data_IF_906174524843
#
_entry.id   IF_906174524843
#
_cell.length_a   1.000
_cell.length_b   1.000
_cell.length_c   1.000
_cell.angle_alpha   90.00
_cell.angle_beta   90.00
_cell.angle_gamma   90.00
#
_symmetry.space_group_name_H-M   'P 1'
#
loop_
_entity.id
_entity.type
_entity.pdbx_description
1 polymer ?
#
# COMPACT_ATOMS: atom_id res chain seq x y z
N UNK A 1 -19.66 -5.64 24.04
CA UNK A 1 -20.74 -5.23 22.83
C UNK A 1 -20.66 -3.87 22.54
N UNK A 2 -20.54 -2.97 22.83
CA UNK A 2 -20.46 -1.44 22.59
C UNK A 2 -19.06 -1.00 21.81
N UNK A 3 -17.78 -2.03 21.98
CA UNK A 3 -16.98 -1.71 21.45
C UNK A 3 -16.86 -1.98 20.28
N UNK A 4 -16.97 -2.97 19.84
CA UNK A 4 -17.47 -3.99 18.78
C UNK A 4 -18.29 -2.72 17.23
N UNK A 5 -19.80 -2.18 17.97
CA UNK A 5 -19.79 -1.52 17.08
C UNK A 5 -19.86 0.06 16.79
N UNK A 6 -18.80 0.47 17.96
CA UNK A 6 -18.62 1.87 17.92
C UNK A 6 -17.16 1.70 16.64
N UNK A 7 -16.56 -0.05 16.63
CA UNK A 7 -15.33 0.54 16.12
C UNK A 7 -15.88 -0.03 14.04
N UNK A 8 -16.77 -0.72 14.06
CA UNK A 8 -17.55 -0.63 12.51
C UNK A 8 -17.70 0.71 12.29
N UNK A 9 -18.86 1.11 13.34
CA UNK A 9 -19.02 2.69 12.92
C UNK A 9 -18.26 4.11 12.37
N UNK A 10 -16.80 3.56 13.07
CA UNK A 10 -15.17 4.45 13.23
C UNK A 10 -14.52 3.85 11.75
N UNK A 11 -14.76 3.04 11.40
CA UNK A 11 -14.23 2.27 9.68
C UNK A 11 -15.12 2.95 8.91
N UNK A 12 -16.66 3.11 9.10
CA UNK A 12 -17.40 3.40 8.10
C UNK A 12 -17.44 5.14 7.69
N UNK A 13 -16.94 5.91 9.05
CA UNK A 13 -16.42 7.14 8.88
C UNK A 13 -15.43 7.51 8.10
N UNK A 14 -13.86 6.62 8.56
CA UNK A 14 -12.43 6.20 7.63
C UNK A 14 -12.72 6.21 5.97
N UNK A 15 -13.61 4.89 5.77
CA UNK A 15 -14.08 4.91 4.50
C UNK A 15 -14.54 6.24 3.69
N UNK A 16 -15.52 6.53 4.52
CA UNK A 16 -16.23 7.72 3.42
C UNK A 16 -15.29 8.48 3.38
N UNK A 17 -14.28 9.03 4.34
CA UNK A 17 -13.23 10.08 4.36
C UNK A 17 -12.28 9.60 2.70
N UNK A 18 -12.13 8.58 2.42
CA UNK A 18 -11.14 7.93 1.55
C UNK A 18 -11.87 7.54 0.23
N UNK A 19 -13.10 7.02 0.34
CA UNK A 19 -13.99 6.48 -1.01
C UNK A 19 -14.28 7.59 -1.85
N UNK A 20 -14.66 8.94 -1.48
CA UNK A 20 -14.78 9.99 -2.90
C UNK A 20 -13.35 10.24 -3.79
N UNK A 21 -12.14 10.11 -2.89
CA UNK A 21 -10.89 10.50 -3.53
C UNK A 21 -10.56 9.08 -4.50
N UNK A 22 -10.51 7.89 -3.81
CA UNK A 22 -10.29 6.95 -4.93
C UNK A 22 -11.74 7.44 -5.63
N UNK A 23 -12.65 7.38 -5.76
CA UNK A 23 -13.12 7.09 -7.07
C UNK A 23 -13.03 8.35 -8.00
N UNK A 24 -12.65 9.67 -7.41
CA UNK A 24 -12.38 10.78 -8.73
C UNK A 24 -11.43 10.29 -9.53
N UNK A 25 -10.59 9.02 -9.48
CA UNK A 25 -9.21 8.59 -10.52
C UNK A 25 -9.88 7.32 -11.58
N UNK A 26 -9.74 7.44 -12.47
CA UNK A 26 -10.06 6.30 -13.30
C UNK A 26 -9.47 4.54 -13.05
N UNK A 27 -9.98 3.94 -12.72
CA UNK A 27 -9.57 2.74 -12.61
C UNK A 27 -8.21 2.69 -11.82
N UNK A 28 -8.19 3.25 -10.36
CA UNK A 28 -7.44 3.19 -9.45
C UNK A 28 -6.03 2.19 -8.90
N UNK A 29 -4.57 2.32 -8.92
CA UNK A 29 -4.16 1.42 -8.43
C UNK A 29 -3.96 2.12 -6.98
N UNK A 30 -3.91 1.06 -6.04
CA UNK A 30 -4.09 1.18 -4.17
C UNK A 30 -2.65 0.52 -3.89
N UNK A 31 -1.91 1.29 -3.15
CA UNK A 31 -1.37 0.35 -1.99
C UNK A 31 -1.93 0.61 -0.71
N UNK A 32 -2.07 -0.27 0.16
CA UNK A 32 -2.36 -0.23 1.48
C UNK A 32 -1.01 -0.45 2.67
N UNK A 33 -0.62 0.49 3.17
CA UNK A 33 0.16 -0.10 4.08
C UNK A 33 -0.22 0.13 5.37
N UNK A 34 -0.23 -0.57 5.87
CA UNK A 34 -0.43 -1.24 7.55
C UNK A 34 -2.40 -1.75 7.21
N UNK A 35 -2.23 -2.50 6.18
CA UNK A 35 -3.65 -3.08 5.24
C UNK A 35 -4.64 -4.03 6.99
N UNK A 36 -3.86 -4.24 7.86
CA UNK A 36 -3.90 -5.18 9.06
C UNK A 36 -4.60 -6.28 8.61
N UNK A 37 -4.58 -7.12 9.71
CA UNK A 37 -4.49 -8.82 9.76
C UNK A 37 -5.79 -9.11 8.58
N UNK A 38 -6.91 -8.82 8.75
CA UNK A 38 -8.21 -8.98 7.10
C UNK A 38 -8.02 -8.19 6.14
N UNK A 39 -7.26 -7.20 5.88
CA UNK A 39 -7.32 -6.21 4.63
C UNK A 39 -8.56 -5.36 4.25
N UNK A 40 -9.41 -5.18 5.32
CA UNK A 40 -10.87 -4.79 5.49
C UNK A 40 -10.75 -3.83 4.15
N UNK A 41 -10.07 -3.06 4.60
CA UNK A 41 -9.91 -1.34 3.25
C UNK A 41 -10.09 -1.76 1.92
N UNK A 42 -9.02 -2.85 1.61
CA UNK A 42 -8.53 -3.41 0.66
C UNK A 42 -9.79 -4.18 0.05
N UNK A 43 -10.59 -5.02 0.69
CA UNK A 43 -11.98 -5.73 0.30
C UNK A 43 -12.71 -4.65 0.28
N UNK A 44 -13.34 -3.86 1.54
CA UNK A 44 -14.01 -2.60 0.94
C UNK A 44 -14.36 -2.31 -0.76
N UNK A 45 -12.83 -1.49 -1.02
CA UNK A 45 -12.53 -0.73 -1.97
C UNK A 45 -12.51 -1.55 -3.48
N UNK A 46 -12.55 -2.84 -3.11
CA UNK A 46 -12.23 -3.89 -4.47
C UNK A 46 -12.76 -3.54 -5.86
N UNK A 47 -14.50 -3.02 -5.73
CA UNK A 47 -14.89 -2.56 -6.93
C UNK A 47 -14.89 -1.63 -7.70
N UNK A 48 -13.99 -0.64 -6.76
CA UNK A 48 -13.64 0.89 -7.19
C UNK A 48 -12.42 0.64 -7.94
N UNK A 49 -11.38 -0.16 -7.44
CA UNK A 49 -10.54 -0.29 -7.82
C UNK A 49 -9.90 -1.37 -9.17
N UNK A 50 -8.36 -0.65 -9.91
CA UNK A 50 -7.95 -1.85 -11.18
C UNK A 50 -7.26 -2.40 -9.95
N UNK A 51 -6.15 -2.34 -9.72
CA UNK A 51 -5.34 -3.46 -8.22
C UNK A 51 -5.33 -2.71 -6.97
N UNK A 52 -5.12 -3.61 -6.05
CA UNK A 52 -4.66 -3.52 -5.02
C UNK A 52 -3.82 -3.85 -3.99
N UNK A 53 -3.07 -3.61 -3.89
CA UNK A 53 -1.94 -4.25 -2.34
C UNK A 53 -1.73 -3.87 -1.29
N UNK A 54 -1.96 -4.69 -0.52
CA UNK A 54 -1.83 -4.88 0.86
C UNK A 54 -0.21 -5.15 1.52
N UNK A 55 0.12 -4.60 2.19
CA UNK A 55 1.35 -4.52 3.24
C UNK A 55 1.62 -4.58 4.26
N UNK A 56 1.43 -5.35 5.10
CA UNK A 56 1.42 -5.53 6.96
C UNK A 56 2.50 -6.55 7.17
N UNK A 57 2.70 -6.68 8.80
CA UNK A 57 3.71 -7.55 9.04
C UNK A 57 2.71 -8.81 9.35
N UNK A 58 1.16 -8.51 9.95
CA UNK A 58 -0.10 -9.34 9.95
C UNK A 58 -0.87 -9.55 8.15
N UNK A 59 -0.47 -9.06 7.74
CA UNK A 59 -1.48 -9.18 6.50
C UNK A 59 -1.87 -10.76 5.98
N UNK A 60 -3.49 -10.83 5.60
CA UNK A 60 -3.58 -12.12 5.47
C UNK A 60 -3.05 -12.53 4.04
N UNK A 61 -3.07 -14.06 3.45
CA UNK A 61 -2.60 -13.88 2.19
C UNK A 61 -3.82 -14.04 1.37
N UNK A 62 -4.11 -13.18 0.78
CA UNK A 62 -5.06 -12.85 -0.15
C UNK A 62 -4.49 -12.92 -1.90
N UNK A 63 -5.25 -13.38 -2.42
CA UNK A 63 -4.65 -13.53 -4.22
C UNK A 63 -5.53 -13.41 -4.96
N UNK A 64 -6.17 -12.30 -4.96
CA UNK A 64 -7.51 -12.70 -6.15
C UNK A 64 -6.83 -11.95 -7.76
N UNK A 65 -7.91 -12.15 -8.42
CA UNK A 65 -6.89 -10.87 -9.76
C UNK A 65 -6.97 -9.61 -9.51
N UNK A 66 -7.66 -8.60 -8.49
CA UNK A 66 -7.56 -7.48 -8.50
C UNK A 66 -6.71 -7.35 -7.00
N UNK A 67 -6.69 -7.88 -6.51
CA UNK A 67 -6.22 -8.14 -4.52
C UNK A 67 -5.26 -9.11 -4.55
N UNK A 68 -3.57 -7.87 -3.57
CA UNK A 68 -2.79 -9.37 -3.38
C UNK A 68 -1.73 -8.36 -2.53
N UNK A 69 -1.91 -9.76 -1.26
CA UNK A 69 -1.08 -9.21 0.15
C UNK A 69 -0.09 -9.39 0.39
N UNK A 70 0.51 -9.04 1.49
CA UNK A 70 2.51 -9.39 1.12
C UNK A 70 2.43 -9.55 2.95
N UNK A 71 2.83 -10.13 3.54
CA UNK A 71 3.19 -10.52 4.68
C UNK A 71 4.94 -10.01 4.90
N UNK A 72 4.80 -8.43 5.33
CA UNK A 72 6.77 -7.99 5.24
C UNK A 72 6.74 -7.09 6.46
N UNK A 73 8.18 -7.23 7.41
CA UNK A 73 8.60 -6.62 8.32
C UNK A 73 9.59 -5.66 7.60
N UNK A 74 9.12 -4.60 8.10
CA UNK A 74 10.41 -3.21 7.70
C UNK A 74 11.13 -3.23 8.60
N UNK A 75 12.82 -3.38 7.92
CA UNK A 75 13.71 -3.73 8.64
C UNK A 75 14.25 -2.20 8.53
N UNK A 76 14.71 -1.69 10.09
CA UNK A 76 15.33 -0.24 10.42
C UNK A 76 15.68 0.00 9.46
N UNK A 77 16.28 1.30 9.03
CA UNK A 77 17.73 1.44 7.99
C UNK A 77 18.81 1.17 9.06
N UNK A 78 19.81 0.49 9.13
CA UNK A 78 20.59 -0.04 9.97
C UNK A 78 21.34 1.78 9.82
N UNK A 79 21.83 2.56 10.88
CA UNK A 79 22.44 3.99 11.34
C UNK A 79 23.72 3.66 11.08
N UNK A 80 24.49 2.16 10.30
CA UNK A 80 26.03 2.47 9.98
C UNK A 80 26.02 3.74 8.51
N UNK A 81 26.21 4.80 9.61
CA UNK A 81 26.71 5.82 9.07
C UNK A 81 27.97 5.78 8.07
N UNK A 82 27.81 5.68 6.72
CA UNK A 82 28.39 5.66 5.48
C UNK A 82 29.94 6.50 6.07
N UNK A 83 31.14 6.26 6.51
CA UNK A 83 32.22 6.88 6.31
C UNK A 83 32.40 6.68 4.76
N UNK A 84 32.30 7.78 4.46
CA UNK A 84 32.88 8.71 2.86
C UNK A 84 34.11 8.39 3.33
N UNK A 85 34.99 7.72 2.82
CA UNK A 85 36.02 8.09 2.62
C UNK A 85 36.70 6.59 1.54
N UNK A 86 36.32 7.39 -0.04
CA UNK A 86 37.07 6.84 -0.83
C UNK A 86 35.93 6.31 -1.76
N UNK A 87 35.59 6.81 -2.69
CA UNK A 87 35.45 6.26 -4.38
C UNK A 87 34.49 5.35 -5.01
N UNK A 88 32.98 5.47 -5.20
CA UNK A 88 32.19 5.20 -6.25
C UNK A 88 31.54 3.83 -5.80
N UNK A 89 30.33 3.71 -6.65
CA UNK A 89 29.49 2.43 -6.65
C UNK A 89 28.07 2.57 -5.69
N UNK A 90 27.15 3.05 -6.44
CA UNK A 90 25.46 3.29 -5.84
C UNK A 90 25.33 2.28 -4.94
N UNK A 91 24.44 2.44 -4.11
CA UNK A 91 23.94 1.69 -3.29
C UNK A 91 22.68 0.92 -4.25
N UNK A 92 22.60 -0.47 -3.46
CA UNK A 92 21.63 -1.61 -4.10
C UNK A 92 20.42 -0.96 -3.87
N UNK A 93 19.74 -0.65 -5.02
CA UNK A 93 18.02 -0.88 -4.39
C UNK A 93 17.75 -2.45 -4.87
N UNK A 94 17.78 -3.05 -3.71
CA UNK A 94 16.69 -4.10 -3.65
C UNK A 94 15.37 -3.86 -4.66
N UNK A 95 15.25 -4.42 -6.04
CA UNK A 95 14.42 -4.28 -6.76
C UNK A 95 13.56 -5.42 -5.84
N UNK A 96 12.30 -5.05 -5.25
CA UNK A 96 11.22 -5.27 -5.85
C UNK A 96 10.65 -5.11 -7.33
N UNK A 97 10.77 -6.57 -8.17
CA UNK A 97 10.81 -7.02 -9.49
C UNK A 97 9.00 -6.27 -9.87
N UNK A 98 9.06 -4.92 -10.01
CA UNK A 98 8.27 -4.33 -10.82
C UNK A 98 8.80 -4.28 -12.22
N UNK A 99 8.37 -5.21 -13.39
CA UNK A 99 8.70 -5.48 -14.46
C UNK A 99 8.44 -3.82 -14.80
N UNK A 100 9.37 -3.57 -15.33
CA UNK A 100 9.74 -2.01 -16.37
C UNK A 100 8.91 -2.12 -17.12
N UNK A 101 8.12 -1.43 -17.32
CA UNK A 101 7.42 -0.94 -18.53
C UNK A 101 7.64 -0.10 -19.37
N UNK A 102 8.50 -0.70 -20.40
CA UNK A 102 9.39 0.08 -20.99
C UNK A 102 8.37 1.33 -21.40
N UNK A 103 8.62 2.34 -22.06
CA UNK A 103 8.36 3.68 -22.86
C UNK A 103 6.69 3.92 -22.80
N UNK A 104 6.76 4.89 -21.70
CA UNK A 104 6.37 6.06 -21.30
C UNK A 104 6.44 6.63 -20.50
N UNK A 105 6.66 8.31 -20.02
CA UNK A 105 6.66 8.70 -19.05
C UNK A 105 5.57 8.78 -18.69
N UNK A 106 4.56 8.07 -17.60
CA UNK A 106 3.30 7.65 -17.21
C UNK A 106 3.96 8.70 -15.56
N UNK A 107 3.33 10.13 -15.75
CA UNK A 107 3.28 10.60 -15.07
C UNK A 107 2.50 10.03 -13.80
N UNK A 108 2.98 9.07 -12.33
CA UNK A 108 2.16 8.45 -11.29
C UNK A 108 1.95 9.22 -10.18
N UNK A 109 0.72 9.65 -11.03
CA UNK A 109 -0.26 10.85 -9.87
C UNK A 109 -0.16 9.75 -8.68
N UNK A 110 1.06 9.51 -7.79
CA UNK A 110 0.88 9.22 -6.36
C UNK A 110 0.10 10.11 -5.31
N UNK A 111 -1.14 10.03 -4.43
CA UNK A 111 -1.61 10.57 -3.83
C UNK A 111 -1.92 9.61 -2.45
N UNK A 112 -1.41 9.94 -1.37
CA UNK A 112 -1.14 9.68 -0.15
C UNK A 112 -2.46 9.97 0.20
N UNK A 113 -3.37 8.84 0.94
CA UNK A 113 -4.47 9.08 1.41
C UNK A 113 -4.24 8.23 2.96
N UNK A 114 -4.86 9.31 3.79
CA UNK A 114 -4.68 8.61 5.25
C UNK A 114 -6.23 8.66 5.96
N UNK A 115 -6.05 7.23 6.00
CA UNK A 115 -7.54 6.55 6.35
C UNK A 115 -7.86 6.49 8.07
#
# INVERSE_FOLDING_TARGET
MKEALLESTLRKMRLNRVLPTIKSFKNPNVLDIGCGWEARLLQEIEPYIAKGIGIDFKAPTINTDKIQTFAYYFESKDTKSMNFNGGGVMPFFHKIPFRKIQNGICHLNMRVLKW
#
